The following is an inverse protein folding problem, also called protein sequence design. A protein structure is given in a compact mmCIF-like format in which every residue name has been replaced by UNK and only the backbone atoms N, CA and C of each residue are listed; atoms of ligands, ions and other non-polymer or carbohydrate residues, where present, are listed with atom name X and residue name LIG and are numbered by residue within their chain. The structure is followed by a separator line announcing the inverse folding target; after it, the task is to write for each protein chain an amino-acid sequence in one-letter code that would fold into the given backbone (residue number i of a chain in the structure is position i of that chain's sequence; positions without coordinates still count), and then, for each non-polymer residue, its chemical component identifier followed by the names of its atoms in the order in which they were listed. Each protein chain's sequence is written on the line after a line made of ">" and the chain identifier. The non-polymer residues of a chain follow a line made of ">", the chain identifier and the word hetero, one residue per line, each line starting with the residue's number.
data_IF_900592263949
#
_entry.id   IF_900592263949
#
_cell.length_a   1.000
_cell.length_b   1.000
_cell.length_c   1.000
_cell.angle_alpha   90.00
_cell.angle_beta   90.00
_cell.angle_gamma   90.00
#
_symmetry.space_group_name_H-M   'P 1'
#
loop_
_entity.id
_entity.type
_entity.pdbx_description
1 polymer ?
#
# COMPACT_ATOMS: atom_id res chain seq x y z
N UNK A 1 -16.32 -6.22 27.33
CA UNK A 1 -16.24 -4.80 26.81
C UNK A 1 -16.67 -4.10 25.43
N UNK A 2 -17.85 -3.89 25.40
CA UNK A 2 -18.13 -2.80 24.18
C UNK A 2 -17.46 -1.98 23.98
N UNK A 3 -17.00 -2.03 22.24
CA UNK A 3 -16.34 -1.44 21.58
C UNK A 3 -17.15 -0.23 21.08
N UNK A 4 -16.76 0.91 20.95
CA UNK A 4 -17.52 2.02 21.25
C UNK A 4 -17.77 2.03 18.93
N UNK A 5 -16.79 1.77 18.60
CA UNK A 5 -17.06 1.53 17.19
C UNK A 5 -18.08 0.87 16.84
N UNK A 6 -18.96 0.18 17.47
CA UNK A 6 -20.47 -0.96 17.20
C UNK A 6 -21.15 0.01 17.61
N UNK A 7 -21.64 1.14 17.86
CA UNK A 7 -22.11 2.41 18.27
C UNK A 7 -22.55 2.98 16.87
N UNK A 8 -21.53 3.39 16.09
CA UNK A 8 -21.63 3.88 15.18
C UNK A 8 -21.58 3.21 13.80
N UNK A 9 -22.26 1.98 13.48
CA UNK A 9 -22.24 1.38 12.31
C UNK A 9 -22.51 1.96 11.11
N UNK A 10 -21.76 2.20 9.86
CA UNK A 10 -21.84 2.19 8.82
C UNK A 10 -21.35 0.88 7.75
N UNK A 11 -22.43 1.23 6.84
CA UNK A 11 -22.51 0.40 6.06
C UNK A 11 -21.44 0.16 5.09
N UNK A 12 -20.45 1.40 4.62
CA UNK A 12 -19.20 2.23 4.45
C UNK A 12 -17.99 1.70 5.42
N UNK A 13 -17.17 1.71 4.61
CA UNK A 13 -15.28 1.42 5.31
C UNK A 13 -15.35 3.30 5.49
N UNK A 14 -14.98 3.39 6.79
CA UNK A 14 -14.30 4.39 7.93
C UNK A 14 -13.25 4.30 7.91
N UNK A 15 -12.76 5.62 8.28
CA UNK A 15 -11.01 5.82 8.63
C UNK A 15 -10.81 5.45 10.07
N UNK A 16 -12.09 5.14 11.00
CA UNK A 16 -11.76 4.12 12.01
C UNK A 16 -11.61 2.43 11.75
N UNK A 17 -12.09 2.11 10.80
CA UNK A 17 -12.01 0.44 10.61
C UNK A 17 -10.73 0.01 9.77
N UNK A 18 -9.36 1.04 9.84
CA UNK A 18 -8.66 0.64 8.92
C UNK A 18 -7.55 1.46 9.79
N UNK A 19 -6.77 0.51 10.99
CA UNK A 19 -5.44 1.55 11.57
C UNK A 19 -4.23 1.28 10.75
N UNK A 20 -3.85 0.60 10.09
CA UNK A 20 -2.73 0.37 8.93
C UNK A 20 -3.20 0.15 7.58
N UNK A 21 -2.43 0.78 7.03
CA UNK A 21 -2.99 0.68 5.19
C UNK A 21 -2.94 -1.16 5.12
N UNK A 22 -3.81 -1.32 4.80
CA UNK A 22 -4.48 -2.52 4.10
C UNK A 22 -4.17 -2.59 2.21
N UNK A 23 -4.07 -3.90 1.78
CA UNK A 23 -4.06 -4.60 0.35
C UNK A 23 -5.74 -5.04 0.97
N UNK A 24 -6.70 -4.65 -0.42
CA UNK A 24 -7.58 -4.66 -1.16
C UNK A 24 -7.57 -5.03 -2.38
N UNK A 25 -8.58 -5.99 -2.96
CA UNK A 25 -8.88 -5.97 -4.22
C UNK A 25 -10.27 -5.77 -4.50
N UNK A 26 -10.38 -4.66 -5.69
CA UNK A 26 -11.49 -4.35 -6.36
C UNK A 26 -12.05 -5.73 -6.60
N UNK A 27 -13.73 -5.69 -6.31
CA UNK A 27 -14.41 -6.97 -6.84
C UNK A 27 -15.34 -6.04 -8.03
N UNK A 28 -15.91 -4.92 -8.02
CA UNK A 28 -16.61 -4.08 -9.07
C UNK A 28 -16.70 -2.46 -8.26
N UNK A 29 -16.98 -1.23 -9.56
CA UNK A 29 -17.17 -0.37 -8.67
C UNK A 29 -18.92 0.40 -9.46
N UNK A 30 -19.25 0.91 -8.81
CA UNK A 30 -20.87 1.01 -9.06
C UNK A 30 -21.39 2.19 -8.78
N UNK A 31 -21.87 3.00 -10.21
CA UNK A 31 -22.81 4.14 -8.98
C UNK A 31 -23.92 3.97 -8.14
N UNK A 32 -23.98 4.31 -6.68
CA UNK A 32 -25.36 3.67 -5.83
C UNK A 32 -25.50 5.89 -4.96
N UNK A 33 -27.02 5.41 -5.11
CA UNK A 33 -27.83 6.61 -4.71
C UNK A 33 -27.55 6.11 -2.74
N UNK A 34 -26.81 6.78 -2.18
CA UNK A 34 -26.75 7.16 -0.66
C UNK A 34 -27.70 8.02 0.09
N UNK A 35 -28.41 7.50 1.04
CA UNK A 35 -29.41 8.25 1.75
C UNK A 35 -28.22 8.77 2.88
N UNK A 36 -28.09 9.67 2.81
CA UNK A 36 -27.39 11.07 4.15
C UNK A 36 -28.06 11.65 4.40
N UNK A 37 -28.03 12.57 4.85
CA UNK A 37 -28.64 14.08 5.01
C UNK A 37 -29.54 14.26 3.49
N UNK A 38 -29.27 14.12 2.52
CA UNK A 38 -29.42 14.36 1.29
C UNK A 38 -29.02 13.31 0.11
N UNK A 39 -30.29 12.82 -0.49
CA UNK A 39 -29.76 11.36 -1.10
C UNK A 39 -29.23 11.92 -2.53
N UNK A 40 -27.48 11.29 -2.54
CA UNK A 40 -26.32 11.99 -3.01
C UNK A 40 -26.09 10.63 -3.99
N UNK A 41 -25.92 10.56 -5.19
CA UNK A 41 -25.05 9.38 -6.27
C UNK A 41 -23.82 9.64 -5.56
N UNK A 42 -23.12 8.49 -5.02
CA UNK A 42 -21.81 7.95 -5.19
C UNK A 42 -20.95 6.97 -5.65
N UNK A 43 -19.56 7.68 -6.24
CA UNK A 43 -19.17 5.89 -6.45
C UNK A 43 -18.72 5.05 -5.48
N UNK A 44 -18.97 4.13 -5.63
CA UNK A 44 -18.76 3.11 -4.79
C UNK A 44 -17.93 1.54 -4.75
N UNK A 45 -16.96 1.11 -4.56
CA UNK A 45 -15.58 -0.09 -4.47
C UNK A 45 -16.40 -0.86 -3.92
N UNK A 46 -16.84 -2.40 -4.13
CA UNK A 46 -16.96 -3.29 -3.47
C UNK A 46 -15.74 -4.74 -3.68
N UNK A 47 -15.16 -5.08 -2.39
CA UNK A 47 -14.32 -5.43 -2.34
C UNK A 47 -13.83 -7.74 -2.30
N UNK A 48 -13.20 -7.69 -2.87
CA UNK A 48 -13.03 -9.64 -2.66
C UNK A 48 -13.19 -10.16 -1.51
N UNK A 49 -12.00 -9.78 -0.88
CA UNK A 49 -11.98 -9.87 0.34
C UNK A 49 -13.38 -9.27 1.41
N UNK A 50 -13.57 -10.62 2.11
CA UNK A 50 -14.40 -10.55 2.97
C UNK A 50 -14.73 -9.52 4.67
N UNK A 51 -13.60 -9.90 4.50
CA UNK A 51 -12.86 -9.86 6.29
C UNK A 51 -11.27 -9.36 6.21
N UNK A 52 -10.93 -8.70 6.85
CA UNK A 52 -9.83 -7.97 7.40
C UNK A 52 -8.74 -9.10 8.31
N UNK A 53 -7.44 -8.98 8.04
CA UNK A 53 -6.64 -9.86 9.29
C UNK A 53 -7.32 -9.92 10.62
N UNK A 54 -7.74 -9.00 11.33
CA UNK A 54 -8.29 -8.94 12.41
C UNK A 54 -9.19 -9.89 12.42
N UNK A 55 -10.30 -10.00 11.82
CA UNK A 55 -11.19 -10.83 11.50
C UNK A 55 -12.76 -9.96 11.23
N UNK A 56 -12.45 -8.30 11.48
CA UNK A 56 -13.87 -7.47 11.04
C UNK A 56 -13.85 -7.52 9.48
N UNK A 57 -15.53 -7.31 9.40
CA UNK A 57 -16.57 -7.88 8.05
C UNK A 57 -15.48 -6.03 7.04
N UNK A 58 -14.90 -6.80 5.46
CA UNK A 58 -14.70 -5.43 4.33
C UNK A 58 -15.94 -4.66 4.18
N UNK A 59 -16.52 -3.72 4.15
CA UNK A 59 -17.17 -3.33 4.21
C UNK A 59 -17.28 -1.89 2.49
N UNK A 60 -18.10 -1.94 1.91
CA UNK A 60 -17.88 -1.37 0.48
C UNK A 60 -17.06 0.41 1.15
N UNK A 61 -16.56 0.33 0.13
CA UNK A 61 -15.98 2.15 -0.03
C UNK A 61 -16.40 3.37 -0.93
N UNK A 62 -16.83 4.14 -0.35
CA UNK A 62 -16.90 5.69 -1.15
C UNK A 62 -16.13 6.03 -1.77
N UNK A 63 -15.79 5.73 -2.79
CA UNK A 63 -15.00 6.64 -3.46
C UNK A 63 -15.19 7.80 -4.03
N UNK A 64 -14.13 8.88 -3.22
CA UNK A 64 -14.05 9.95 -3.66
C UNK A 64 -13.17 10.27 -5.21
N UNK A 65 -13.18 11.80 -5.25
CA UNK A 65 -12.53 12.07 -6.89
C UNK A 65 -11.33 11.93 -6.54
N UNK A 66 -10.56 12.26 -5.26
CA UNK A 66 -8.94 11.52 -5.47
C UNK A 66 -8.84 10.21 -5.46
N UNK A 67 -9.10 9.50 -4.82
CA UNK A 67 -9.41 7.84 -4.93
C UNK A 67 -9.77 7.49 -6.32
N UNK A 68 -10.85 8.18 -7.36
CA UNK A 68 -11.03 7.76 -8.77
C UNK A 68 -10.19 7.94 -9.23
N UNK A 69 -9.05 9.28 -9.20
CA UNK A 69 -8.13 9.81 -10.07
C UNK A 69 -7.18 9.18 -10.07
N UNK A 70 -6.55 8.43 -8.28
CA UNK A 70 -5.47 7.38 -8.45
C UNK A 70 -5.46 6.01 -9.34
N UNK A 71 -6.99 5.46 -9.17
CA UNK A 71 -7.46 4.38 -9.94
C UNK A 71 -7.47 4.66 -11.40
N UNK A 72 -7.99 5.71 -11.94
CA UNK A 72 -8.04 5.97 -13.35
C UNK A 72 -6.23 6.17 -13.91
N UNK A 73 -5.59 6.54 -12.92
CA UNK A 73 -3.55 7.30 -13.08
C UNK A 73 -3.35 5.84 -13.88
N UNK A 74 -3.40 4.44 -12.74
CA UNK A 74 -2.92 3.41 -12.74
C UNK A 74 -3.46 2.56 -13.70
N UNK A 75 -4.83 2.67 -14.43
CA UNK A 75 -5.46 1.40 -15.09
C UNK A 75 -5.78 2.59 -16.59
N UNK A 76 -5.49 4.14 -16.74
CA UNK A 76 -5.39 4.21 -17.94
C UNK A 76 -6.94 4.48 -18.28
N UNK A 77 -7.97 4.13 -17.78
CA UNK A 77 -8.97 3.66 -18.46
C UNK A 77 -10.33 4.85 -17.07
N UNK A 78 -11.23 5.46 -18.19
CA UNK A 78 -12.33 6.07 -17.47
C UNK A 78 -13.58 5.61 -16.83
N UNK A 79 -14.04 4.49 -17.71
CA UNK A 79 -14.66 3.55 -17.20
C UNK A 79 -14.73 3.29 -16.02
N UNK A 80 -15.57 3.34 -14.98
CA UNK A 80 -15.81 2.48 -13.52
C UNK A 80 -16.16 0.65 -13.93
N UNK A 81 -16.90 0.72 -14.63
CA UNK A 81 -17.41 -0.78 -14.64
C UNK A 81 -16.43 -1.58 -15.09
N UNK A 82 -15.36 -1.48 -15.77
CA UNK A 82 -14.13 -1.94 -16.31
C UNK A 82 -12.72 -2.03 -15.04
N UNK A 83 -13.50 -0.86 -13.91
CA UNK A 83 -12.24 -1.30 -12.51
C UNK A 83 -12.26 -2.40 -11.66
N UNK A 84 -12.20 -3.58 -12.18
CA UNK A 84 -12.40 -4.99 -11.50
C UNK A 84 -11.22 -5.33 -11.55
N UNK A 85 -10.56 -6.62 -10.98
CA UNK A 85 -9.70 -7.32 -10.33
C UNK A 85 -8.50 -6.36 -10.10
N UNK A 86 -8.50 -4.89 -9.63
CA UNK A 86 -7.86 -4.09 -9.11
C UNK A 86 -6.96 -3.96 -7.55
N UNK A 87 -5.81 -4.71 -7.54
CA UNK A 87 -5.57 -4.30 -5.90
C UNK A 87 -5.05 -3.32 -5.73
N UNK A 88 -5.40 -2.63 -4.22
CA UNK A 88 -5.53 -0.97 -4.39
C UNK A 88 -4.65 -1.17 -2.49
N UNK A 89 -3.67 -0.31 -2.50
CA UNK A 89 -3.24 -0.25 -1.10
C UNK A 89 -4.51 1.33 -0.17
N UNK A 90 -5.16 0.59 0.66
CA UNK A 90 -5.49 1.82 1.62
C UNK A 90 -5.59 1.98 2.67
N UNK A 91 -5.46 3.39 3.16
CA UNK A 91 -5.00 4.19 4.08
C UNK A 91 -5.46 4.87 4.87
N UNK A 92 -5.62 5.41 5.96
CA UNK A 92 -5.95 6.58 6.99
C UNK A 92 -5.10 7.83 6.03
N UNK A 93 -5.35 8.76 5.71
CA UNK A 93 -4.88 10.64 5.55
C UNK A 93 -5.69 11.36 6.02
N UNK A 94 -4.31 12.76 5.83
CA UNK A 94 -4.84 13.84 7.28
C UNK A 94 -5.88 14.22 6.13
N UNK A 95 -6.85 14.51 6.66
CA UNK A 95 -8.43 15.41 5.79
C UNK A 95 -7.65 17.53 5.45
N UNK A 96 -7.24 17.77 4.91
CA UNK A 96 -6.52 19.21 4.74
C UNK A 96 -7.79 20.05 4.86
N UNK A 97 -7.90 20.96 5.69
CA UNK A 97 -9.33 21.87 5.49
C UNK A 97 -10.58 21.36 6.01
N UNK A 98 -10.84 20.58 6.37
CA UNK A 98 -12.09 20.36 6.73
C UNK A 98 -12.11 20.07 8.75
N UNK A 99 -13.33 20.96 8.98
CA UNK A 99 -13.24 21.19 10.59
C UNK A 99 -14.32 20.01 10.96
N UNK A 100 -13.54 18.94 11.89
CA UNK A 100 -14.46 17.69 12.40
C UNK A 100 -14.37 16.33 11.95
N UNK A 101 -13.53 16.25 10.48
CA UNK A 101 -13.28 15.20 10.44
C UNK A 101 -11.72 15.31 9.62
N UNK A 102 -10.70 15.10 10.67
CA UNK A 102 -9.12 15.33 10.77
C UNK A 102 -8.49 14.34 10.16
N UNK A 103 -9.51 13.28 9.66
CA UNK A 103 -8.80 11.87 8.78
C UNK A 103 -10.05 11.53 8.09
N UNK A 104 -9.33 10.92 6.57
CA UNK A 104 -9.97 10.01 5.98
C UNK A 104 -9.23 9.38 5.17
N UNK A 105 -10.54 8.32 4.53
CA UNK A 105 -9.67 6.52 3.78
C UNK A 105 -9.37 7.66 2.43
N UNK A 106 -8.24 7.26 1.84
CA UNK A 106 -7.99 7.25 0.26
C UNK A 106 -6.99 6.38 0.45
N UNK A 107 -7.41 5.84 -1.26
CA UNK A 107 -6.35 4.92 -1.84
C UNK A 107 -5.04 5.64 -2.15
N UNK A 108 -3.94 4.88 -1.76
CA UNK A 108 -2.47 5.21 -1.46
C UNK A 108 -1.75 5.22 -3.09
N UNK A 109 -2.13 3.66 -3.25
CA UNK A 109 -1.54 3.35 -4.32
C UNK A 109 -2.41 2.34 -5.32
N UNK A 110 -2.56 1.94 -6.46
CA UNK A 110 -2.73 0.73 -7.36
C UNK A 110 -1.63 -0.44 -7.40
N UNK A 111 -1.87 -1.19 -6.70
CA UNK A 111 -0.47 -2.55 -7.22
C UNK A 111 -0.83 -3.02 -8.40
N UNK A 112 -0.19 -2.80 -9.49
CA UNK A 112 0.29 -3.57 -10.38
C UNK A 112 1.03 -4.86 -10.04
N UNK A 113 0.60 -5.55 -10.84
CA UNK A 113 1.75 -6.96 -10.89
C UNK A 113 3.19 -7.38 -11.10
N UNK A 114 3.54 -5.65 -12.00
CA UNK A 114 5.12 -5.12 -11.85
C UNK A 114 5.39 -4.58 -10.27
N UNK A 115 4.61 -4.02 -9.65
CA UNK A 115 4.53 -3.73 -8.01
C UNK A 115 5.19 -5.08 -6.92
N UNK A 116 4.76 -6.61 -7.77
CA UNK A 116 5.07 -7.86 -6.89
C UNK A 116 6.29 -8.08 -7.17
N UNK A 117 7.39 -7.31 -8.16
CA UNK A 117 8.36 -7.43 -8.19
C UNK A 117 9.40 -6.09 -7.63
N UNK A 118 8.80 -5.31 -7.00
CA UNK A 118 9.55 -4.23 -6.36
C UNK A 118 9.75 -4.22 -4.97
N UNK A 119 8.41 -5.34 -4.59
CA UNK A 119 8.66 -5.47 -3.25
C UNK A 119 8.94 -6.64 -2.28
N UNK A 120 9.48 -7.85 -3.13
CA UNK A 120 10.36 -8.58 -2.82
C UNK A 120 12.16 -8.38 -2.94
N UNK A 121 12.38 -7.41 -1.76
CA UNK A 121 13.95 -7.20 -2.23
C UNK A 121 14.37 -8.95 -2.48
N UNK A 122 15.29 -8.76 -3.33
CA UNK A 122 16.01 -9.80 -4.11
C UNK A 122 16.73 -10.28 -2.81
N UNK A 123 17.42 -11.26 -2.53
CA UNK A 123 17.92 -12.05 -1.76
C UNK A 123 19.42 -11.83 -2.30
N UNK A 124 20.39 -11.08 -2.43
CA UNK A 124 21.55 -10.81 -2.55
C UNK A 124 22.46 -12.42 -1.89
N UNK A 125 22.91 -13.04 -3.63
CA UNK A 125 23.53 -13.98 -3.35
C UNK A 125 24.95 -13.35 -4.00
N UNK A 126 26.10 -14.09 -3.40
CA UNK A 126 27.44 -14.51 -4.46
C UNK A 126 27.37 -15.12 -5.80
N UNK A 127 28.01 -14.04 -6.68
CA UNK A 127 27.43 -14.38 -8.04
C UNK A 127 26.37 -14.38 -9.23
N UNK A 128 25.22 -13.25 -8.47
CA UNK A 128 24.53 -13.32 -8.93
C UNK A 128 24.85 -11.58 -9.70
N UNK A 129 23.74 -11.59 -10.64
CA UNK A 129 24.01 -10.37 -11.61
C UNK A 129 24.02 -8.60 -11.10
N UNK A 130 23.56 -9.15 -9.28
CA UNK A 130 23.38 -7.43 -8.78
C UNK A 130 24.44 -7.50 -8.18
N UNK A 131 25.65 -8.84 -8.20
CA UNK A 131 26.86 -8.86 -6.93
C UNK A 131 27.71 -7.55 -7.41
N UNK A 132 28.56 -8.03 -8.50
CA UNK A 132 29.38 -6.92 -8.92
C UNK A 132 28.82 -5.33 -8.98
N UNK A 133 27.71 -4.73 -8.86
CA UNK A 133 27.42 -3.80 -8.65
C UNK A 133 27.45 -3.62 -7.31
N UNK A 134 26.96 -4.58 -6.66
CA UNK A 134 27.04 -4.28 -4.90
C UNK A 134 28.74 -4.04 -4.27
N UNK A 135 29.17 -5.00 -5.04
CA UNK A 135 30.83 -5.28 -4.64
C UNK A 135 31.40 -3.56 -5.02
N UNK A 136 31.02 -2.76 -6.48
CA UNK A 136 31.61 -2.01 -6.91
C UNK A 136 31.38 -0.57 -5.53
N UNK A 137 29.91 -0.76 -5.31
CA UNK A 137 29.09 0.39 -4.61
C UNK A 137 30.15 0.27 -3.10
N UNK A 138 30.33 -1.26 -2.91
CA UNK A 138 30.75 -1.30 -1.42
C UNK A 138 32.02 -0.14 -1.51
N UNK A 139 33.35 -0.70 -2.52
CA UNK A 139 34.61 -0.10 -2.94
C UNK A 139 34.66 1.21 -3.02
N UNK A 140 33.68 1.68 -3.54
CA UNK A 140 33.54 3.46 -3.56
C UNK A 140 32.89 3.96 -2.22
N UNK A 141 32.30 3.28 -1.71
CA UNK A 141 31.87 4.02 -0.38
C UNK A 141 32.33 3.40 0.89
N UNK A 142 33.34 2.77 0.78
CA UNK A 142 34.16 2.40 2.47
C UNK A 142 34.37 3.47 3.31
N UNK A 143 34.36 5.26 2.74
CA UNK A 143 34.86 5.42 3.61
C UNK A 143 33.17 6.06 4.82
N UNK A 144 32.44 5.56 4.73
CA UNK A 144 30.99 5.89 5.62
C UNK A 144 31.02 4.05 6.36
N UNK A 145 31.71 3.25 6.03
CA UNK A 145 31.84 2.32 7.12
C UNK A 145 30.55 1.21 6.97
N UNK A 146 31.15 0.05 7.07
CA UNK A 146 30.82 -1.07 6.72
C UNK A 146 29.11 -1.29 6.97
N UNK A 147 29.16 -0.67 8.08
CA UNK A 147 27.09 -0.73 8.94
C UNK A 147 26.32 -0.14 7.98
N UNK A 148 27.18 1.25 7.66
CA UNK A 148 25.78 2.35 7.36
C UNK A 148 26.30 2.07 5.68
N UNK A 149 26.52 1.09 4.85
CA UNK A 149 26.64 0.22 3.80
C UNK A 149 25.62 -0.67 3.93
N UNK A 150 25.88 -1.55 4.29
CA UNK A 150 24.98 -3.00 4.51
C UNK A 150 23.26 -1.93 5.16
N UNK A 151 22.89 -1.02 5.90
CA UNK A 151 21.65 -0.47 6.12
C UNK A 151 21.17 0.23 4.75
N UNK A 152 22.38 1.08 3.85
CA UNK A 152 21.55 1.13 2.62
C UNK A 152 21.17 0.15 1.45
N UNK A 153 21.87 -0.71 1.66
CA UNK A 153 21.87 -1.89 0.47
C UNK A 153 20.28 -2.98 1.20
N UNK A 154 20.03 -2.82 2.60
CA UNK A 154 19.26 -3.51 3.05
C UNK A 154 17.47 -2.78 2.52
N UNK A 155 17.90 -1.69 2.25
CA UNK A 155 16.57 -1.12 1.39
C UNK A 155 16.33 -1.95 0.09
N UNK A 156 17.30 -1.97 -0.37
CA UNK A 156 16.98 -3.13 -1.83
C UNK A 156 16.71 -4.62 -2.06
N UNK A 157 18.06 -5.39 -1.57
CA UNK A 157 18.29 -6.74 -0.74
C UNK A 157 18.15 -6.85 0.38
N UNK A 158 18.03 -8.74 0.40
CA UNK A 158 17.95 -9.30 1.70
C UNK A 158 19.04 -9.40 1.62
N UNK A 159 19.81 -9.09 2.68
CA UNK A 159 21.08 -9.71 2.86
C UNK A 159 21.51 -10.57 4.16
N UNK A 160 21.83 -11.73 4.28
CA UNK A 160 22.00 -12.95 4.38
C UNK A 160 23.29 -12.69 5.77
N UNK A 161 23.31 -13.56 6.86
CA UNK A 161 25.14 -13.00 7.71
C UNK A 161 26.27 -13.41 6.79
N UNK A 162 26.31 -14.55 5.65
CA UNK A 162 26.99 -14.93 4.86
C UNK A 162 27.57 -13.99 4.15
N UNK A 163 26.58 -12.93 3.40
CA UNK A 163 26.46 -12.13 2.40
C UNK A 163 27.24 -10.84 3.26
N UNK A 164 27.02 -10.54 4.68
CA UNK A 164 27.50 -9.31 5.10
C UNK A 164 28.82 -9.88 5.58
N UNK A 165 29.56 -10.92 5.98
CA UNK A 165 31.24 -11.33 5.97
C UNK A 165 31.63 -11.20 4.56
N UNK A 166 31.25 -11.81 3.62
CA UNK A 166 31.71 -11.55 2.05
C UNK A 166 32.26 -9.92 1.70
N UNK A 167 30.84 -9.01 2.11
CA UNK A 167 30.72 -7.95 1.63
C UNK A 167 31.75 -7.03 2.86
N UNK A 168 32.25 -7.64 3.78
CA UNK A 168 33.19 -6.63 4.73
C UNK A 168 34.76 -7.29 4.13
N UNK A 169 34.99 -7.96 3.71
CA UNK A 169 36.31 -8.05 2.90
C UNK A 169 36.96 -7.27 1.98
N UNK A 170 35.58 -6.03 1.45
CA UNK A 170 36.03 -5.36 0.30
C UNK A 170 35.93 -4.11 1.15
N UNK A 171 35.88 -3.82 2.21
CA UNK A 171 35.98 -2.68 2.61
C UNK A 171 37.53 -2.09 3.91
N UNK A 172 38.03 -3.46 3.63
CA UNK A 172 39.66 -3.36 4.49
C UNK A 172 40.13 -2.81 3.63
#
# INVERSE_FOLDING_TARGET
>A
MGNWRNSFKSDYLASWDIDTPVTLTIESVAQKVIQLQKSEQKVVAKFVEKKFPNGEPVKEMILNSSNCKVIHKATKNKDTDSWKNIKVEIGVVPNKGRIGNEFGLSILRVISSEDKVLNTKSELVNGDANWDKVVAYVKENKQIGLVSIINNLQSKYIISTNVKKELSQYVD
#
